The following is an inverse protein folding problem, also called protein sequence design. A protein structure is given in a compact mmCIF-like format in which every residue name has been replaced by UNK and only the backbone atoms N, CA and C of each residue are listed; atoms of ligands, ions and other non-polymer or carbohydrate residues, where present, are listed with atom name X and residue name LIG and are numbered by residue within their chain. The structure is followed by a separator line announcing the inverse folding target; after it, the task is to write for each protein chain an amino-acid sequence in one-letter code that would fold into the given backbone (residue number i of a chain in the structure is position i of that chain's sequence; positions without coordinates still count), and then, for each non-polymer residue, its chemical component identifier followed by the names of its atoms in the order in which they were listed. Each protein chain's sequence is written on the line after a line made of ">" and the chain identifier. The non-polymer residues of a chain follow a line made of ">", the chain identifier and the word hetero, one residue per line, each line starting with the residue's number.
data_IF_742659920695
#
_entry.id   IF_742659920695
#
_cell.length_a   1.000
_cell.length_b   1.000
_cell.length_c   1.000
_cell.angle_alpha   90.00
_cell.angle_beta   90.00
_cell.angle_gamma   90.00
#
_symmetry.space_group_name_H-M   'P 1'
#
loop_
_entity.id
_entity.type
_entity.pdbx_description
1 polymer ?
#
# COMPACT_ATOMS: atom_id res chain seq x y z
N UNK A 1 11.61 -65.88 36.92
CA UNK A 1 11.10 -66.16 35.45
C UNK A 1 9.81 -65.00 35.51
N UNK A 2 10.06 -64.53 34.05
CA UNK A 2 9.42 -63.60 33.50
C UNK A 2 9.68 -62.46 34.48
N UNK A 3 10.81 -61.47 33.03
CA UNK A 3 11.22 -60.96 32.18
C UNK A 3 9.79 -60.71 31.56
N UNK A 4 9.58 -58.56 30.85
CA UNK A 4 9.15 -58.20 30.39
C UNK A 4 9.62 -56.33 30.08
N UNK A 5 10.67 -56.51 29.58
CA UNK A 5 11.87 -55.20 29.20
C UNK A 5 10.78 -54.97 27.42
N UNK A 6 9.97 -53.38 27.72
CA UNK A 6 9.77 -52.68 27.04
C UNK A 6 10.51 -51.91 25.90
N UNK A 7 10.89 -52.17 25.15
CA UNK A 7 12.04 -51.22 24.63
C UNK A 7 11.18 -50.60 23.28
N UNK A 8 10.73 -49.41 23.82
CA UNK A 8 9.81 -48.82 23.05
C UNK A 8 11.05 -47.69 22.35
N UNK A 9 11.16 -47.71 21.26
CA UNK A 9 12.54 -47.03 19.87
C UNK A 9 11.57 -46.04 19.83
N UNK A 10 11.83 -45.08 20.06
CA UNK A 10 11.47 -43.37 19.94
C UNK A 10 12.12 -43.48 18.24
N UNK A 11 11.26 -43.81 17.06
CA UNK A 11 11.21 -43.48 15.85
C UNK A 11 11.30 -42.27 16.00
N UNK A 12 12.19 -41.24 15.62
CA UNK A 12 12.16 -39.99 14.64
C UNK A 12 11.43 -39.60 13.87
N UNK A 13 10.41 -38.77 14.07
CA UNK A 13 9.52 -38.35 12.85
C UNK A 13 10.50 -37.84 11.88
N UNK A 14 10.46 -38.62 10.41
CA UNK A 14 11.29 -38.32 9.08
C UNK A 14 11.08 -36.92 9.25
N UNK A 15 12.20 -36.08 8.63
CA UNK A 15 12.02 -34.96 7.43
C UNK A 15 11.64 -35.77 5.96
N UNK A 16 10.71 -35.24 5.79
CA UNK A 16 10.20 -35.65 4.75
C UNK A 16 10.71 -35.14 3.74
N UNK A 17 11.35 -36.26 3.07
CA UNK A 17 12.34 -36.13 1.75
C UNK A 17 11.37 -36.04 0.57
N UNK A 18 11.16 -34.89 0.75
CA UNK A 18 9.70 -34.17 -0.59
C UNK A 18 10.42 -34.41 -1.76
N UNK A 19 10.33 -35.22 -2.56
CA UNK A 19 11.18 -35.29 -4.22
C UNK A 19 10.42 -34.43 -4.74
N UNK A 20 10.50 -33.67 -5.85
CA UNK A 20 10.68 -32.74 -6.93
C UNK A 20 8.76 -32.93 -6.87
N UNK A 21 7.94 -31.95 -7.15
CA UNK A 21 6.60 -32.04 -7.00
C UNK A 21 6.20 -32.83 -8.52
N UNK A 22 5.71 -33.57 -8.16
CA UNK A 22 4.80 -34.55 -9.25
C UNK A 22 4.37 -33.79 -10.67
N UNK A 23 4.72 -33.88 -11.84
CA UNK A 23 4.34 -33.12 -13.35
C UNK A 23 2.89 -33.15 -12.75
N UNK A 24 1.87 -34.57 -12.38
CA UNK A 24 0.60 -34.50 -12.74
C UNK A 24 0.15 -33.20 -11.76
N UNK A 25 0.71 -33.57 -10.59
CA UNK A 25 0.40 -32.32 -9.66
C UNK A 25 0.56 -30.26 -9.37
N UNK A 26 1.55 -30.79 -10.51
CA UNK A 26 1.53 -29.47 -10.92
C UNK A 26 0.64 -28.52 -12.10
N UNK A 27 0.38 -29.56 -12.91
CA UNK A 27 -0.84 -29.55 -14.05
C UNK A 27 -1.88 -29.79 -13.14
N UNK A 28 -2.14 -30.41 -12.33
CA UNK A 28 -3.47 -29.77 -11.70
C UNK A 28 -3.81 -28.29 -10.73
N UNK A 29 -2.65 -28.42 -10.34
CA UNK A 29 -2.57 -26.93 -9.26
C UNK A 29 -2.82 -25.71 -10.41
N UNK A 30 -2.13 -26.18 -11.38
CA UNK A 30 -2.09 -24.64 -12.88
C UNK A 30 -3.81 -24.88 -13.31
N UNK A 31 -4.45 -25.96 -13.69
CA UNK A 31 -5.68 -26.04 -14.13
C UNK A 31 -6.28 -25.63 -13.02
N UNK A 32 -6.51 -26.00 -12.03
CA UNK A 32 -7.18 -24.95 -10.68
C UNK A 32 -6.86 -23.58 -10.35
N UNK A 33 -5.72 -23.37 -10.66
CA UNK A 33 -5.36 -21.63 -10.84
C UNK A 33 -6.16 -20.95 -12.36
N UNK A 34 -6.41 -21.36 -13.52
CA UNK A 34 -6.98 -21.08 -14.17
C UNK A 34 -8.42 -20.74 -14.30
N UNK A 35 -8.73 -21.93 -13.74
CA UNK A 35 -10.50 -21.38 -13.21
C UNK A 35 -10.38 -21.08 -12.31
N UNK A 36 -9.78 -20.72 -11.29
CA UNK A 36 -10.43 -19.59 -10.18
C UNK A 36 -9.94 -18.37 -10.97
N UNK A 37 -9.11 -17.91 -11.73
CA UNK A 37 -8.76 -17.13 -12.08
C UNK A 37 -9.86 -16.26 -13.06
N UNK A 38 -10.49 -17.48 -14.25
CA UNK A 38 -11.68 -17.45 -14.62
C UNK A 38 -12.76 -16.95 -14.28
N UNK A 39 -13.56 -17.64 -12.94
CA UNK A 39 -14.19 -17.39 -12.22
C UNK A 39 -14.24 -15.81 -11.62
N UNK A 40 -12.90 -15.41 -11.23
CA UNK A 40 -12.96 -14.16 -10.74
C UNK A 40 -13.29 -13.30 -11.80
N UNK A 41 -12.73 -13.31 -12.65
CA UNK A 41 -13.13 -11.82 -13.90
C UNK A 41 -14.29 -12.40 -14.21
N UNK A 42 -14.88 -13.42 -14.88
CA UNK A 42 -16.11 -13.70 -15.00
C UNK A 42 -16.94 -12.69 -13.89
N UNK A 43 -16.72 -13.38 -12.58
CA UNK A 43 -17.72 -12.60 -11.30
C UNK A 43 -17.69 -10.89 -11.23
N UNK A 44 -16.29 -10.40 -11.86
CA UNK A 44 -15.89 -8.88 -12.16
C UNK A 44 -16.58 -8.70 -12.93
N UNK A 45 -16.60 -9.14 -14.06
CA UNK A 45 -17.55 -8.50 -15.15
C UNK A 45 -18.68 -8.06 -15.04
N UNK A 46 -19.34 -9.51 -14.49
CA UNK A 46 -21.29 -9.21 -14.27
C UNK A 46 -21.16 -8.14 -12.81
N UNK A 47 -20.43 -8.19 -11.93
CA UNK A 47 -20.62 -7.27 -11.68
C UNK A 47 -20.22 -5.25 -11.67
N UNK A 48 -19.25 -5.45 -12.61
CA UNK A 48 -18.64 -4.01 -12.92
C UNK A 48 -19.99 -3.58 -14.01
N UNK A 49 -20.62 -4.33 -14.94
CA UNK A 49 -21.62 -3.92 -15.72
C UNK A 49 -22.82 -3.30 -14.94
N UNK A 50 -23.58 -4.41 -14.20
CA UNK A 50 -24.59 -3.54 -13.06
C UNK A 50 -23.76 -2.48 -12.23
N UNK A 51 -22.36 -2.31 -11.43
CA UNK A 51 -22.60 -0.94 -11.04
C UNK A 51 -22.80 0.13 -12.05
N UNK A 52 -21.94 -0.43 -13.22
CA UNK A 52 -21.68 0.87 -14.05
C UNK A 52 -23.43 1.27 -14.64
N UNK A 53 -24.16 0.42 -14.57
CA UNK A 53 -25.55 0.53 -14.79
C UNK A 53 -26.80 1.15 -14.17
N UNK A 54 -26.47 0.72 -12.73
CA UNK A 54 -26.66 1.46 -11.77
C UNK A 54 -26.45 2.54 -11.31
N UNK A 55 -24.73 3.25 -11.26
CA UNK A 55 -24.25 4.42 -11.35
C UNK A 55 -24.87 5.64 -12.12
N UNK A 56 -24.93 4.78 -13.53
CA UNK A 56 -25.38 5.53 -14.85
C UNK A 56 -26.68 6.35 -14.01
N UNK A 57 -27.60 5.21 -13.68
CA UNK A 57 -29.04 5.48 -13.59
C UNK A 57 -29.15 6.00 -12.13
N UNK A 58 -28.21 6.62 -11.47
CA UNK A 58 -28.24 7.28 -10.19
C UNK A 58 -27.86 8.80 -11.30
N UNK A 59 -26.79 9.12 -11.52
CA UNK A 59 -26.90 10.19 -12.32
C UNK A 59 -27.37 10.51 -13.09
N UNK A 60 -28.08 10.26 -13.84
CA UNK A 60 -28.96 10.37 -14.78
C UNK A 60 -29.73 11.13 -14.17
N UNK A 61 -30.40 10.28 -13.17
CA UNK A 61 -31.81 11.01 -11.98
C UNK A 61 -31.42 12.51 -12.05
N UNK A 62 -32.07 13.38 -12.69
CA UNK A 62 -32.41 14.97 -12.77
C UNK A 62 -32.09 15.19 -10.87
N UNK A 63 -31.40 16.03 -10.44
CA UNK A 63 -31.31 16.38 -9.27
C UNK A 63 -32.47 16.59 -8.52
N UNK A 64 -33.23 15.54 -8.45
CA UNK A 64 -34.66 15.92 -7.89
C UNK A 64 -34.17 15.34 -6.25
N UNK A 65 -33.05 14.87 -5.66
CA UNK A 65 -32.72 15.37 -4.62
C UNK A 65 -32.85 16.59 -3.92
N UNK A 66 -33.93 17.03 -3.62
CA UNK A 66 -34.06 18.53 -2.74
C UNK A 66 -32.60 18.18 -2.03
N UNK A 67 -32.06 19.43 -1.95
CA UNK A 67 -30.66 19.43 -0.77
C UNK A 67 -30.88 18.72 0.31
N UNK A 68 -30.26 18.05 0.56
CA UNK A 68 -30.36 18.00 2.20
C UNK A 68 -30.20 19.48 2.99
N UNK A 69 -31.18 18.98 3.86
CA UNK A 69 -31.10 21.05 4.84
C UNK A 69 -29.92 20.79 5.25
N UNK A 70 -28.97 21.20 4.74
CA UNK A 70 -27.66 21.81 5.91
C UNK A 70 -27.97 21.84 6.63
N UNK A 71 -27.09 20.98 7.58
CA UNK A 71 -27.37 20.77 9.20
C UNK A 71 -27.37 22.36 9.51
N UNK A 72 -28.64 21.95 10.76
CA UNK A 72 -28.99 23.69 11.40
C UNK A 72 -27.82 23.80 11.79
N UNK A 73 -27.04 24.71 11.72
CA UNK A 73 -26.31 25.04 12.85
C UNK A 73 -26.47 25.11 14.16
N UNK A 74 -25.82 24.18 14.80
CA UNK A 74 -26.06 24.41 16.26
C UNK A 74 -25.91 25.23 16.88
N UNK A 75 -26.27 25.99 17.38
CA UNK A 75 -26.75 27.74 17.88
C UNK A 75 -25.70 27.50 19.57
N UNK A 76 -25.30 25.94 19.50
CA UNK A 76 -24.43 25.54 21.06
C UNK A 76 -23.29 25.28 20.27
N UNK A 77 -22.67 25.04 19.12
CA UNK A 77 -21.35 23.93 18.58
C UNK A 77 -20.86 25.69 18.59
N UNK A 78 -20.31 26.23 19.59
CA UNK A 78 -19.01 27.52 19.14
C UNK A 78 -18.04 26.65 18.16
N UNK A 79 -17.92 27.30 16.92
CA UNK A 79 -17.04 27.67 16.23
C UNK A 79 -16.37 28.85 17.06
N UNK A 80 -14.89 29.20 17.16
CA UNK A 80 -14.30 29.94 17.92
C UNK A 80 -14.80 31.10 17.19
N UNK A 81 -15.30 31.92 17.35
CA UNK A 81 -15.46 33.22 17.38
C UNK A 81 -14.60 34.29 16.73
N UNK A 82 -14.14 34.00 16.04
CA UNK A 82 -13.12 35.15 15.48
C UNK A 82 -14.15 36.41 15.25
N UNK A 83 -15.13 36.74 16.08
CA UNK A 83 -16.06 38.22 15.80
C UNK A 83 -15.08 39.43 16.39
N UNK A 84 -13.96 39.30 16.05
CA UNK A 84 -13.52 40.70 16.05
C UNK A 84 -13.01 41.37 14.72
N UNK A 85 -13.38 40.58 13.66
CA UNK A 85 -13.20 41.02 12.10
C UNK A 85 -14.62 41.58 11.24
N UNK A 86 -15.49 41.32 11.89
CA UNK A 86 -17.28 41.92 10.89
C UNK A 86 -17.87 42.05 11.91
N UNK A 87 -17.72 43.42 12.15
CA UNK A 87 -18.30 44.11 12.83
C UNK A 87 -18.58 45.09 12.01
N UNK A 88 -20.18 45.01 11.39
CA UNK A 88 -20.36 46.03 10.04
C UNK A 88 -20.99 47.13 10.91
N UNK A 89 -19.85 48.02 10.63
CA UNK A 89 -20.79 49.82 10.55
C UNK A 89 -21.93 49.98 10.66
N UNK A 90 -22.37 50.81 11.85
CA UNK A 90 -23.82 50.52 11.85
C UNK A 90 -24.42 52.07 11.51
N UNK A 91 -23.65 52.57 10.11
CA UNK A 91 -24.46 53.89 9.99
C UNK A 91 -25.09 53.68 8.53
N UNK A 92 -25.48 52.72 8.15
CA UNK A 92 -26.28 52.70 7.28
C UNK A 92 -27.87 52.53 7.15
N UNK A 93 -28.28 53.61 6.88
CA UNK A 93 -30.15 54.12 6.96
C UNK A 93 -30.57 53.26 5.91
N UNK A 94 -30.27 52.68 4.74
CA UNK A 94 -30.91 51.69 3.72
C UNK A 94 -31.90 51.28 3.87
N UNK A 95 -33.20 51.36 3.52
CA UNK A 95 -34.10 50.61 3.76
C UNK A 95 -34.02 49.27 3.33
N UNK A 96 -34.09 48.16 4.64
CA UNK A 96 -34.23 46.72 4.73
C UNK A 96 -34.74 46.19 2.91
N UNK A 97 -34.46 46.08 2.49
CA UNK A 97 -34.81 45.22 1.09
C UNK A 97 -35.12 43.61 1.85
N UNK A 98 -36.60 43.75 2.36
CA UNK A 98 -37.21 42.72 2.47
C UNK A 98 -37.69 41.86 1.47
N UNK A 99 -37.07 40.54 0.92
CA UNK A 99 -37.64 39.70 0.04
C UNK A 99 -38.55 38.86 1.10
N UNK A 100 -39.78 38.52 0.02
CA UNK A 100 -40.96 37.72 0.56
C UNK A 100 -40.55 36.43 -0.21
N UNK A 101 -40.56 35.53 0.77
CA UNK A 101 -41.06 34.03 -0.21
C UNK A 101 -41.89 33.60 0.61
N UNK A 102 -42.99 32.69 -0.51
CA UNK A 102 -43.80 31.39 -0.04
C UNK A 102 -42.84 30.29 0.14
N UNK A 103 -43.55 29.67 1.67
CA UNK A 103 -43.03 28.52 1.86
C UNK A 103 -44.11 27.53 2.05
N UNK A 104 -44.11 26.90 1.45
CA UNK A 104 -45.09 25.50 1.46
C UNK A 104 -44.61 24.30 2.43
N UNK A 105 -45.26 24.51 3.44
CA UNK A 105 -45.08 23.83 5.13
C UNK A 105 -45.49 22.35 4.80
N UNK A 106 -44.71 21.35 4.59
CA UNK A 106 -45.03 20.15 4.39
C UNK A 106 -45.45 19.34 6.04
N UNK A 107 -46.76 19.54 6.21
CA UNK A 107 -47.61 18.60 7.47
C UNK A 107 -47.72 17.16 7.08
N UNK A 108 -46.70 16.88 7.51
CA UNK A 108 -46.97 14.84 7.88
C UNK A 108 -48.08 14.11 8.18
N UNK A 109 -48.91 15.36 9.09
CA UNK A 109 -49.91 14.62 9.82
C UNK A 109 -51.30 14.86 9.13
N UNK A 110 -51.20 15.39 8.16
CA UNK A 110 -52.58 16.02 7.03
C UNK A 110 -52.71 15.02 6.39
N UNK A 111 -51.73 14.39 6.44
CA UNK A 111 -51.28 13.97 4.59
C UNK A 111 -51.29 13.98 3.52
N UNK A 112 -50.50 15.37 3.88
CA UNK A 112 -49.67 15.96 2.49
C UNK A 112 -50.57 17.56 2.05
N UNK A 113 -50.85 18.19 3.07
CA UNK A 113 -51.64 19.32 2.76
C UNK A 113 -50.40 20.35 3.19
N UNK A 114 -49.79 21.20 1.92
CA UNK A 114 -49.28 22.48 2.14
C UNK A 114 -49.67 23.34 2.82
N UNK A 115 -49.53 23.87 3.88
CA UNK A 115 -49.77 25.30 4.29
C UNK A 115 -48.60 26.13 3.86
N UNK A 116 -48.92 27.26 2.64
CA UNK A 116 -48.64 27.89 1.99
C UNK A 116 -48.42 29.38 2.56
N UNK A 117 -47.33 29.22 3.63
CA UNK A 117 -46.33 30.66 4.72
C UNK A 117 -45.83 31.31 3.73
N UNK A 118 -46.35 32.95 3.81
CA UNK A 118 -45.15 33.58 3.53
C UNK A 118 -44.26 34.50 4.39
N UNK A 119 -43.10 34.02 4.12
CA UNK A 119 -42.11 34.25 5.14
C UNK A 119 -41.27 35.69 4.68
N UNK A 120 -41.19 36.85 5.64
CA UNK A 120 -40.11 37.80 4.73
C UNK A 120 -38.86 37.53 5.49
N UNK A 121 -37.91 37.61 4.75
CA UNK A 121 -36.48 37.36 5.24
C UNK A 121 -35.42 38.96 5.00
N UNK A 122 -35.08 39.45 6.11
CA UNK A 122 -34.24 40.60 5.60
C UNK A 122 -33.04 39.91 4.27
N UNK A 123 -32.89 40.78 3.42
CA UNK A 123 -31.69 40.47 2.74
C UNK A 123 -30.46 40.78 3.24
N UNK A 124 -29.58 39.99 4.14
CA UNK A 124 -28.29 40.23 4.37
C UNK A 124 -27.66 40.78 3.29
N UNK A 125 -26.89 41.88 2.79
CA UNK A 125 -26.42 42.48 1.61
C UNK A 125 -25.13 41.94 1.62
N UNK A 126 -24.45 40.80 1.20
CA UNK A 126 -23.27 40.28 1.49
C UNK A 126 -22.34 41.34 1.29
N UNK A 127 -21.49 42.01 1.96
CA UNK A 127 -20.73 42.91 2.18
C UNK A 127 -19.59 42.59 1.05
N UNK A 128 -19.50 43.77 -0.51
CA UNK A 128 -18.52 42.91 -1.33
C UNK A 128 -17.08 43.00 -1.15
N UNK A 129 -16.80 41.59 -1.22
CA UNK A 129 -15.48 41.02 -0.86
C UNK A 129 -14.53 41.58 -1.66
N UNK A 130 -13.54 42.02 -1.85
CA UNK A 130 -12.24 41.86 -2.29
C UNK A 130 -12.05 40.98 -2.96
N UNK A 131 -11.85 40.05 -3.99
CA UNK A 131 -11.25 39.00 -4.61
C UNK A 131 -10.00 39.05 -4.40
N UNK A 132 -9.17 37.80 -4.14
CA UNK A 132 -8.04 37.82 -3.71
C UNK A 132 -7.46 37.33 -5.11
N UNK A 133 -6.00 37.93 -5.76
CA UNK A 133 -5.47 37.23 -6.61
C UNK A 133 -5.46 35.70 -6.90
N UNK A 134 -5.97 35.42 -8.01
CA UNK A 134 -5.73 33.86 -8.36
C UNK A 134 -4.52 33.04 -8.71
N UNK A 135 -4.35 32.30 -7.73
CA UNK A 135 -3.35 31.35 -7.33
C UNK A 135 -3.06 30.27 -7.32
N UNK A 136 -2.25 29.59 -8.17
CA UNK A 136 -2.16 27.47 -8.11
C UNK A 136 -2.03 27.70 -6.31
N UNK A 137 -2.56 26.22 -5.87
CA UNK A 137 -1.88 25.63 -4.61
C UNK A 137 -0.89 25.07 -5.10
N UNK A 138 0.30 25.86 -3.71
CA UNK A 138 2.01 25.02 -3.91
C UNK A 138 1.96 24.71 -2.91
N UNK A 139 2.43 23.35 -2.49
CA UNK A 139 2.95 22.71 -1.63
C UNK A 139 4.43 23.22 -1.11
N UNK A 140 3.97 24.13 0.42
CA UNK A 140 4.76 24.51 0.73
C UNK A 140 6.44 23.43 0.91
N UNK A 141 7.64 24.30 0.77
CA UNK A 141 8.98 23.31 0.77
C UNK A 141 10.04 23.77 1.03
N UNK A 142 10.42 23.37 2.58
CA UNK A 142 11.66 23.82 3.05
C UNK A 142 13.22 23.39 2.10
N UNK A 143 12.86 22.83 1.13
CA UNK A 143 14.09 22.38 0.84
C UNK A 143 13.87 21.85 -0.92
N UNK A 144 14.53 21.98 -1.77
CA UNK A 144 14.43 21.58 -3.26
C UNK A 144 13.47 20.12 -3.15
N UNK A 145 13.00 19.97 -4.10
CA UNK A 145 12.16 18.92 -4.54
C UNK A 145 12.66 18.82 -5.79
N UNK A 146 13.90 17.26 -5.79
CA UNK A 146 13.73 16.95 -7.78
C UNK A 146 12.88 16.39 -8.19
N UNK A 147 12.48 16.69 -9.43
CA UNK A 147 11.60 16.20 -10.48
C UNK A 147 11.81 15.09 -10.91
N UNK A 148 11.74 14.05 -9.86
CA UNK A 148 11.43 12.66 -10.23
C UNK A 148 10.91 12.31 -11.55
N UNK A 149 11.46 11.62 -12.18
CA UNK A 149 10.80 11.51 -14.09
C UNK A 149 10.13 12.28 -14.53
N UNK A 150 11.20 13.67 -14.63
CA UNK A 150 11.30 14.89 -15.25
C UNK A 150 10.97 14.94 -16.75
N UNK A 151 9.17 15.22 -16.48
CA UNK A 151 8.58 14.76 -17.37
C UNK A 151 8.69 14.30 -18.86
N UNK A 152 9.25 13.10 -18.94
CA UNK A 152 10.16 12.57 -19.92
C UNK A 152 10.43 13.65 -21.34
N UNK A 153 11.22 14.68 -21.19
CA UNK A 153 11.27 15.59 -22.36
C UNK A 153 10.51 15.33 -23.80
N UNK A 154 8.97 15.41 -23.92
CA UNK A 154 7.76 14.76 -24.42
C UNK A 154 6.62 14.07 -23.97
N UNK A 155 6.81 14.19 -22.82
CA UNK A 155 5.25 12.49 -21.88
C UNK A 155 4.44 14.25 -21.51
N UNK A 156 3.22 14.32 -22.17
CA UNK A 156 2.16 14.48 -21.38
C UNK A 156 1.91 14.04 -19.89
N UNK A 157 1.73 14.81 -18.80
CA UNK A 157 1.91 14.29 -17.50
C UNK A 157 -0.03 13.61 -17.41
N UNK A 158 -0.45 14.89 -17.87
CA UNK A 158 -2.24 14.83 -17.71
C UNK A 158 -3.00 15.94 -19.19
N UNK A 159 -4.19 15.63 -18.95
CA UNK A 159 -4.51 16.21 -19.97
C UNK A 159 -5.80 17.62 -18.90
N UNK A 160 -4.88 18.61 -19.05
CA UNK A 160 -4.97 20.06 -18.40
C UNK A 160 -6.46 20.59 -19.47
N UNK A 161 -7.73 21.27 -18.24
CA UNK A 161 -8.82 21.81 -18.65
C UNK A 161 -9.73 21.27 -19.41
N UNK A 162 -9.97 19.74 -19.40
CA UNK A 162 -10.22 18.64 -20.36
C UNK A 162 -11.95 19.30 -20.33
N UNK A 163 -12.80 19.43 -19.55
CA UNK A 163 -14.18 20.53 -19.07
C UNK A 163 -14.00 21.82 -20.14
N UNK A 164 -13.12 22.51 -20.50
CA UNK A 164 -12.77 23.73 -20.82
C UNK A 164 -13.04 24.00 -22.48
N UNK A 165 -13.73 24.03 -23.18
CA UNK A 165 -13.96 24.39 -24.46
C UNK A 165 -13.46 25.56 -25.06
N UNK A 166 -12.96 26.56 -23.99
CA UNK A 166 -12.11 27.45 -24.86
C UNK A 166 -10.41 27.30 -24.43
N UNK A 167 -10.39 25.99 -23.71
CA UNK A 167 -9.12 25.72 -23.96
C UNK A 167 -8.53 24.57 -24.94
N UNK A 168 -7.84 24.92 -26.04
CA UNK A 168 -7.17 24.42 -26.97
C UNK A 168 -5.84 23.03 -26.00
N UNK A 169 -6.79 22.11 -25.81
CA UNK A 169 -6.51 20.92 -25.24
C UNK A 169 -5.16 20.17 -26.43
N UNK A 170 -6.18 20.27 -27.43
CA UNK A 170 -5.47 19.55 -28.47
C UNK A 170 -3.98 19.73 -28.99
N UNK A 171 -3.88 21.13 -29.58
CA UNK A 171 -2.50 22.25 -29.54
C UNK A 171 -1.60 21.93 -28.24
N UNK A 172 -2.11 21.61 -27.11
CA UNK A 172 -1.54 21.47 -25.70
C UNK A 172 -0.62 20.14 -25.55
N UNK A 173 -1.43 18.89 -26.36
CA UNK A 173 -1.10 17.96 -26.17
C UNK A 173 -0.04 16.87 -27.06
N UNK A 174 -0.77 17.80 -28.57
CA UNK A 174 0.57 18.15 -29.65
C UNK A 174 2.30 18.50 -28.94
N UNK A 175 2.65 18.87 -27.92
CA UNK A 175 3.78 19.26 -27.87
C UNK A 175 4.36 17.96 -27.21
N UNK A 176 3.61 17.01 -26.92
CA UNK A 176 4.25 15.90 -26.34
C UNK A 176 4.04 14.74 -27.53
N UNK A 177 5.44 14.12 -27.28
CA UNK A 177 5.21 12.53 -28.13
C UNK A 177 4.30 11.27 -27.50
N UNK A 178 4.38 11.51 -26.22
CA UNK A 178 3.57 10.59 -25.33
C UNK A 178 2.61 10.34 -24.41
N UNK A 179 1.56 9.83 -23.78
CA UNK A 179 1.10 10.52 -22.54
C UNK A 179 1.26 9.76 -21.70
N UNK A 180 1.85 9.95 -20.47
CA UNK A 180 2.15 9.38 -19.17
C UNK A 180 0.58 8.00 -18.89
N UNK A 181 0.01 8.13 -19.13
CA UNK A 181 -1.44 7.41 -19.24
C UNK A 181 -1.98 6.73 -20.24
N UNK A 182 -0.85 6.85 -21.08
CA UNK A 182 -1.13 5.64 -22.34
C UNK A 182 -0.05 4.61 -22.04
N UNK A 183 1.14 4.56 -21.62
CA UNK A 183 2.45 3.88 -21.87
C UNK A 183 3.02 2.67 -20.66
N UNK A 184 1.94 3.41 -19.34
CA UNK A 184 2.35 2.68 -18.24
C UNK A 184 0.94 2.07 -17.31
N UNK A 185 -0.21 2.43 -18.01
CA UNK A 185 -1.34 2.48 -17.23
C UNK A 185 -1.66 1.00 -17.56
N UNK A 186 -0.93 0.08 -16.65
CA UNK A 186 -1.65 -1.48 -16.48
C UNK A 186 -3.12 -1.28 -16.25
N UNK A 187 -4.33 -2.38 -16.82
CA UNK A 187 -5.44 -2.17 -16.68
C UNK A 187 -5.52 -2.26 -15.18
N UNK A 188 -6.36 -1.05 -14.46
CA UNK A 188 -6.57 -1.41 -12.97
C UNK A 188 -7.70 -2.26 -12.94
N UNK A 189 -8.31 -2.86 -13.59
CA UNK A 189 -9.48 -3.81 -12.93
C UNK A 189 -8.78 -5.56 -13.58
N UNK A 190 -7.99 -5.39 -14.48
CA UNK A 190 -6.90 -6.61 -14.75
C UNK A 190 -6.42 -6.69 -13.02
N UNK A 191 -5.71 -5.59 -12.74
CA UNK A 191 -4.90 -5.91 -11.12
C UNK A 191 -5.61 -6.18 -10.01
N UNK A 192 -6.90 -6.02 -9.85
CA UNK A 192 -8.16 -6.44 -8.60
C UNK A 192 -8.14 -7.42 -8.90
N UNK A 193 -8.57 -8.31 -10.67
CA UNK A 193 -8.63 -9.52 -11.01
C UNK A 193 -7.85 -10.15 -10.30
N UNK A 194 -6.64 -9.66 -10.84
CA UNK A 194 -5.68 -10.81 -10.55
C UNK A 194 -4.89 -10.92 -8.96
N UNK A 195 -5.15 -9.94 -8.34
CA UNK A 195 -4.91 -9.66 -6.79
C UNK A 195 -6.31 -10.80 -6.29
N UNK A 196 -7.65 -10.37 -6.73
CA UNK A 196 -8.06 -11.31 -6.11
C UNK A 196 -8.25 -12.80 -5.86
N UNK A 197 -7.48 -12.74 -7.17
CA UNK A 197 -7.48 -14.40 -7.95
C UNK A 197 -6.12 -14.86 -6.73
N UNK A 198 -4.75 -14.14 -6.87
CA UNK A 198 -4.19 -14.68 -5.64
C UNK A 198 -4.77 -14.60 -4.36
N UNK A 199 -5.74 -14.00 -3.87
CA UNK A 199 -6.15 -14.27 -2.73
C UNK A 199 -6.43 -15.66 -2.35
N UNK A 200 -7.48 -15.60 -3.58
CA UNK A 200 -8.71 -16.87 -3.17
C UNK A 200 -7.54 -18.22 -3.19
N UNK A 201 -6.66 -18.17 -3.92
CA UNK A 201 -5.52 -19.22 -4.10
C UNK A 201 -5.24 -19.45 -2.90
N UNK A 202 -4.61 -18.61 -2.39
CA UNK A 202 -3.53 -18.37 -0.95
C UNK A 202 -4.47 -18.96 -0.15
N UNK A 203 -5.73 -18.41 0.15
CA UNK A 203 -6.78 -18.42 1.68
C UNK A 203 -7.82 -19.86 1.54
N UNK A 204 -8.29 -20.34 -0.28
CA UNK A 204 -9.17 -20.93 -0.27
C UNK A 204 -8.56 -22.22 -0.52
N UNK A 205 -7.28 -22.29 -1.65
CA UNK A 205 -7.11 -23.61 -2.05
C UNK A 205 -5.45 -23.23 -1.51
N UNK A 206 -4.82 -22.80 -0.06
CA UNK A 206 -3.96 -22.98 0.48
C UNK A 206 -2.59 -22.96 -0.51
N UNK A 207 -2.57 -22.49 -1.41
CA UNK A 207 -1.31 -22.28 -2.30
C UNK A 207 -0.14 -21.28 -1.55
N UNK A 208 1.36 -21.20 -1.33
CA UNK A 208 1.82 -20.41 -0.97
C UNK A 208 2.08 -19.60 -1.85
N UNK A 209 2.27 -18.45 -1.66
CA UNK A 209 2.75 -17.15 -2.68
C UNK A 209 4.00 -17.50 -4.21
N UNK A 210 4.43 -18.25 -3.47
CA UNK A 210 5.58 -18.43 -4.58
C UNK A 210 5.32 -19.86 -5.34
N UNK A 211 4.61 -20.73 -4.92
CA UNK A 211 4.15 -21.47 -6.01
C UNK A 211 3.06 -20.80 -6.77
N UNK A 212 2.29 -20.03 -6.70
CA UNK A 212 1.43 -19.31 -7.33
C UNK A 212 1.85 -18.70 -8.01
N UNK A 213 3.06 -18.05 -7.95
CA UNK A 213 4.29 -17.68 -8.40
C UNK A 213 4.72 -18.00 -9.60
N UNK A 214 4.75 -19.52 -9.79
CA UNK A 214 5.40 -20.50 -10.27
C UNK A 214 4.61 -21.25 -11.21
N UNK A 215 3.18 -20.79 -11.16
CA UNK A 215 2.25 -21.41 -11.92
C UNK A 215 2.37 -20.45 -13.32
N UNK A 216 2.87 -19.48 -13.04
CA UNK A 216 3.35 -18.17 -14.79
C UNK A 216 1.77 -17.43 -15.09
N UNK A 217 0.48 -17.62 -13.86
CA UNK A 217 -0.80 -17.31 -14.42
C UNK A 217 -0.67 -15.50 -14.50
N UNK A 218 0.41 -15.25 -13.96
CA UNK A 218 0.23 -13.33 -13.66
C UNK A 218 1.16 -13.08 -14.01
N UNK A 219 1.18 -11.82 -14.96
CA UNK A 219 2.85 -10.71 -15.24
C UNK A 219 3.51 -10.55 -14.47
N UNK A 220 2.61 -10.01 -13.11
CA UNK A 220 3.51 -9.49 -11.93
C UNK A 220 3.65 -10.58 -10.81
N UNK A 221 5.02 -10.96 -10.41
CA UNK A 221 4.95 -11.63 -9.31
C UNK A 221 3.75 -10.98 -7.43
N UNK A 222 3.13 -11.87 -7.35
CA UNK A 222 2.39 -11.82 -6.62
C UNK A 222 2.52 -11.09 -5.01
N UNK A 223 3.92 -10.77 -4.66
CA UNK A 223 4.22 -10.11 -3.42
C UNK A 223 4.34 -8.82 -4.04
N UNK A 224 5.13 -8.29 -5.20
CA UNK A 224 4.92 -6.93 -5.97
C UNK A 224 3.42 -6.22 -6.14
N UNK A 225 2.42 -7.50 -6.33
CA UNK A 225 1.47 -7.08 -6.75
C UNK A 225 0.23 -6.39 -5.26
N UNK A 226 1.29 -7.40 -3.94
CA UNK A 226 0.02 -6.87 -3.03
C UNK A 226 0.94 -5.63 -2.32
N UNK A 227 2.17 -5.28 -2.36
CA UNK A 227 2.54 -3.97 -2.34
C UNK A 227 2.39 -2.59 -3.07
N UNK A 228 1.63 -3.01 -4.67
CA UNK A 228 1.06 -1.76 -5.82
C UNK A 228 -0.22 -1.84 -4.83
N UNK A 229 -0.79 -3.01 -4.58
CA UNK A 229 -2.83 -3.10 -4.03
C UNK A 229 -2.72 -2.18 -2.86
N UNK A 230 -1.45 -2.36 -2.00
CA UNK A 230 -1.60 -1.62 -0.75
C UNK A 230 -1.69 0.04 -0.89
N UNK A 231 -1.26 0.11 -1.93
CA UNK A 231 -1.14 2.10 -2.23
C UNK A 231 -1.87 2.66 -2.74
N UNK A 232 -3.30 1.89 -3.38
CA UNK A 232 -4.67 1.95 -4.18
C UNK A 232 -5.46 2.19 -2.97
N UNK A 233 -6.63 2.99 -3.33
CA UNK A 233 -8.05 2.99 -2.91
C UNK A 233 -8.81 1.85 -3.75
N UNK A 234 -9.04 0.66 -2.66
CA UNK A 234 -9.82 -0.58 -2.96
C UNK A 234 -10.79 -0.36 -3.64
N UNK A 235 -11.20 -1.05 -4.98
CA UNK A 235 -12.89 -1.19 -5.26
C UNK A 235 -13.54 -1.60 -4.45
N UNK A 236 -14.96 -1.44 -3.72
CA UNK A 236 -16.27 -2.28 -3.23
C UNK A 236 -16.62 -3.10 -3.97
N UNK A 237 -16.10 -4.19 -4.86
CA UNK A 237 -16.80 -5.15 -5.45
C UNK A 237 -16.56 -6.46 -4.42
N UNK A 238 -17.56 -6.80 -4.27
CA UNK A 238 -18.33 -7.88 -3.18
C UNK A 238 -17.39 -8.77 -3.01
N UNK A 239 -16.92 -9.35 -4.47
CA UNK A 239 -15.79 -10.77 -4.24
C UNK A 239 -14.80 -10.16 -3.93
N UNK A 240 -14.32 -8.99 -3.45
CA UNK A 240 -13.43 -8.37 -3.08
C UNK A 240 -13.08 -8.41 -1.18
N UNK A 241 -13.50 -7.12 -1.06
CA UNK A 241 -12.99 -6.40 0.03
C UNK A 241 -14.26 -6.91 1.18
N UNK A 242 -15.53 -7.37 0.36
CA UNK A 242 -16.82 -7.85 1.40
C UNK A 242 -17.32 -8.89 1.43
N UNK A 243 -15.59 -10.00 0.55
CA UNK A 243 -15.80 -11.39 1.16
C UNK A 243 -15.31 -11.96 2.22
N UNK A 244 -15.77 -12.80 2.77
CA UNK A 244 -15.28 -13.68 3.27
C UNK A 244 -13.92 -14.27 4.08
N UNK A 245 -13.03 -13.80 2.95
CA UNK A 245 -11.30 -14.07 2.70
C UNK A 245 -10.76 -12.90 3.53
N UNK A 246 -9.48 -13.54 3.50
CA UNK A 246 -8.37 -11.87 4.42
C UNK A 246 -8.31 -11.02 3.73
N UNK A 247 -7.74 -9.95 3.68
CA UNK A 247 -6.98 -9.24 2.97
C UNK A 247 -5.89 -9.09 2.79
N UNK A 248 -4.72 -9.22 1.76
CA UNK A 248 -3.34 -9.11 1.91
C UNK A 248 -2.80 -8.10 2.80
N UNK A 249 -1.64 -8.37 3.95
CA UNK A 249 -1.17 -7.42 4.47
C UNK A 249 -0.06 -7.12 3.66
N UNK A 250 1.02 -6.22 4.20
CA UNK A 250 2.13 -5.40 3.97
C UNK A 250 3.45 -6.47 4.48
N UNK A 251 2.90 -7.57 5.50
CA UNK A 251 3.62 -8.64 6.17
C UNK A 251 3.82 -9.37 5.05
N UNK A 252 2.59 -10.14 4.36
CA UNK A 252 2.31 -10.76 3.21
C UNK A 252 3.22 -11.06 1.93
N UNK A 253 3.62 -9.34 2.04
CA UNK A 253 4.30 -9.25 0.64
C UNK A 253 6.30 -9.10 1.61
N UNK A 254 6.22 -9.78 2.45
CA UNK A 254 7.69 -9.30 3.02
C UNK A 254 8.31 -11.22 2.82
N UNK A 255 9.30 -11.30 2.12
CA UNK A 255 9.96 -12.49 1.87
C UNK A 255 9.92 -13.16 3.91
N UNK A 256 9.19 -14.57 3.07
CA UNK A 256 9.55 -15.29 4.55
C UNK A 256 10.57 -15.15 5.18
N UNK A 257 11.06 -14.86 6.47
CA UNK A 257 12.13 -14.60 7.36
C UNK A 257 12.34 -15.78 6.68
N UNK A 258 13.72 -16.19 5.76
CA UNK A 258 15.21 -17.27 6.23
C UNK A 258 15.49 -17.09 6.99
N UNK A 259 15.81 -17.83 8.04
CA UNK A 259 16.45 -18.09 9.37
C UNK A 259 17.31 -17.81 8.61
N UNK A 260 18.47 -17.87 7.71
CA UNK A 260 19.79 -17.54 7.47
C UNK A 260 19.75 -16.56 6.18
N UNK A 261 18.86 -15.20 6.22
CA UNK A 261 19.85 -14.10 5.78
C UNK A 261 20.81 -13.89 6.17
N UNK A 262 22.08 -13.74 5.75
CA UNK A 262 22.86 -12.94 5.98
C UNK A 262 23.11 -11.92 6.37
N UNK A 263 23.28 -11.24 7.30
CA UNK A 263 22.97 -9.46 7.97
C UNK A 263 23.44 -9.00 6.42
N UNK A 264 24.39 -9.20 5.91
CA UNK A 264 24.57 -8.59 4.51
C UNK A 264 23.59 -8.59 3.50
N UNK A 265 22.35 -9.66 3.31
CA UNK A 265 21.60 -9.18 2.23
C UNK A 265 20.88 -8.54 3.00
N UNK A 266 20.22 -8.45 4.53
CA UNK A 266 19.13 -7.51 5.05
C UNK A 266 20.27 -5.94 4.77
N UNK A 267 20.84 -5.59 5.13
CA UNK A 267 21.14 -4.24 5.14
C UNK A 267 21.66 -4.16 3.49
N UNK A 268 22.12 -4.52 2.67
CA UNK A 268 22.21 -4.22 1.19
C UNK A 268 20.85 -4.15 0.53
N UNK A 269 19.55 -5.11 0.62
CA UNK A 269 18.08 -4.51 0.62
C UNK A 269 18.16 -2.97 1.13
N UNK A 270 17.99 -2.67 2.15
CA UNK A 270 17.67 -1.75 2.74
C UNK A 270 18.58 -0.24 2.32
N UNK A 271 20.32 -0.47 1.87
CA UNK A 271 21.22 0.41 1.44
C UNK A 271 20.65 1.45 0.52
N UNK A 272 20.34 0.94 -0.51
CA UNK A 272 19.40 1.66 -1.90
C UNK A 272 18.49 2.84 -1.12
N UNK A 273 17.90 2.47 0.17
CA UNK A 273 16.84 2.94 0.86
C UNK A 273 17.26 4.61 1.71
N UNK A 274 18.49 4.37 1.75
CA UNK A 274 19.05 4.92 3.02
C UNK A 274 20.02 5.86 1.81
N UNK A 275 20.04 7.75 2.57
CA UNK A 275 20.80 8.49 1.89
C UNK A 275 22.55 8.38 2.35
N UNK A 276 23.20 8.06 1.71
CA UNK A 276 24.51 8.17 1.88
C UNK A 276 25.76 9.24 2.15
N UNK A 277 24.56 10.59 1.80
CA UNK A 277 25.28 12.34 1.83
C UNK A 277 25.32 12.19 3.05
N UNK A 278 25.88 12.28 3.73
CA UNK A 278 25.78 13.03 5.29
C UNK A 278 25.56 14.62 6.08
N UNK A 279 24.64 15.14 4.71
CA UNK A 279 23.91 16.28 4.60
C UNK A 279 22.43 16.29 4.55
N UNK A 280 22.12 14.78 3.74
CA UNK A 280 21.19 14.00 4.19
C UNK A 280 20.95 13.20 4.85
N UNK A 281 20.64 12.29 5.93
CA UNK A 281 20.63 11.39 6.43
C UNK A 281 19.18 11.00 6.63
N UNK A 282 18.60 10.89 5.43
CA UNK A 282 17.24 10.49 5.31
C UNK A 282 16.83 8.99 4.46
N UNK A 283 15.67 8.32 5.25
CA UNK A 283 15.05 7.09 4.17
C UNK A 283 14.42 7.84 3.00
N UNK A 284 14.47 7.11 2.12
CA UNK A 284 14.08 7.36 0.64
C UNK A 284 14.34 8.75 0.33
N UNK A 285 15.32 9.41 0.49
CA UNK A 285 15.82 10.58 0.13
C UNK A 285 15.63 11.31 -1.51
N UNK A 286 15.13 11.75 -1.74
CA UNK A 286 14.60 12.12 -3.37
C UNK A 286 15.84 12.88 -3.97
N UNK A 287 16.21 13.16 -3.66
CA UNK A 287 17.52 14.80 -3.86
C UNK A 287 18.87 13.59 -4.65
N UNK A 288 19.14 12.63 -3.30
CA UNK A 288 20.36 12.00 -3.89
C UNK A 288 20.53 10.79 -4.44
N UNK A 289 20.17 10.75 -6.15
CA UNK A 289 20.10 9.27 -6.34
C UNK A 289 20.89 9.42 -7.86
N UNK A 290 21.62 8.03 -8.47
CA UNK A 290 21.58 6.83 -7.46
C UNK A 290 22.43 6.84 -6.50
N UNK A 291 21.85 6.06 -5.70
CA UNK A 291 22.77 6.22 -4.31
C UNK A 291 23.56 4.42 -5.11
N UNK A 292 25.09 5.15 -4.15
CA UNK A 292 25.87 4.03 -4.52
C UNK A 292 25.75 2.56 -4.16
N UNK A 293 26.22 1.57 -5.09
CA UNK A 293 26.36 0.11 -4.46
C UNK A 293 26.83 0.11 -2.84
N UNK A 294 26.39 -0.71 -1.74
CA UNK A 294 27.32 -1.08 -0.52
C UNK A 294 27.98 -2.37 -0.95
N UNK A 295 29.45 -1.31 -1.10
CA UNK A 295 30.68 -2.48 -1.75
C UNK A 295 30.96 -2.65 -0.05
N UNK A 296 30.55 -3.91 0.21
CA UNK A 296 30.69 -4.72 1.62
C UNK A 296 32.48 -4.31 2.09
N UNK A 297 33.00 -3.66 2.74
CA UNK A 297 34.61 -4.04 3.40
C UNK A 297 35.16 -4.92 3.31
N UNK A 298 36.17 -5.53 2.42
CA UNK A 298 36.82 -6.89 2.78
C UNK A 298 37.32 -7.03 4.08
N UNK A 299 36.55 -7.53 5.07
CA UNK A 299 37.33 -7.85 6.93
C UNK A 299 38.50 -7.84 6.76
N UNK A 300 39.19 -7.39 7.49
CA UNK A 300 40.36 -7.14 7.58
C UNK A 300 41.08 -7.95 8.74
N UNK A 301 40.23 -8.56 9.82
CA UNK A 301 39.77 -8.63 11.08
C UNK A 301 39.56 -10.11 11.03
N UNK A 302 40.53 -11.57 11.27
CA UNK A 302 40.04 -12.62 11.69
C UNK A 302 39.47 -13.01 12.94
N UNK A 303 38.35 -13.99 13.50
CA UNK A 303 37.86 -13.98 14.58
C UNK A 303 39.50 -14.90 15.37
N UNK A 304 40.56 -15.46 14.49
CA UNK A 304 41.47 -15.69 15.77
C UNK A 304 42.26 -14.68 16.10
N UNK A 305 42.44 -13.15 15.40
CA UNK A 305 42.73 -12.37 15.40
C UNK A 305 42.11 -11.31 16.55
N UNK A 306 41.03 -11.75 16.66
CA UNK A 306 40.09 -10.83 17.59
C UNK A 306 40.17 -11.71 19.04
N UNK A 307 40.37 -12.69 18.33
CA UNK A 307 40.70 -13.78 19.95
C UNK A 307 42.07 -13.24 20.86
N UNK A 308 43.01 -12.96 20.27
CA UNK A 308 44.71 -12.52 20.17
C UNK A 308 44.44 -11.13 20.64
N UNK A 309 43.66 -10.27 20.15
CA UNK A 309 43.61 -9.19 20.45
C UNK A 309 43.65 -8.62 21.81
N UNK A 310 44.26 -7.41 22.65
CA UNK A 310 44.21 -7.45 24.20
C UNK A 310 43.53 -7.21 24.19
N UNK A 311 43.26 -7.24 25.99
CA UNK A 311 42.19 -7.05 26.50
C UNK A 311 41.24 -8.01 27.21
N UNK A 312 40.93 -7.59 28.60
CA UNK A 312 40.61 -8.87 29.57
C UNK A 312 39.20 -8.83 29.01
N UNK A 313 38.80 -10.80 29.38
CA UNK A 313 37.21 -11.31 29.03
C UNK A 313 36.54 -10.61 29.78
N UNK A 314 35.49 -10.42 29.20
CA UNK A 314 34.50 -9.19 29.57
C UNK A 314 33.18 -10.39 30.64
N UNK A 315 33.38 -11.69 30.71
CA UNK A 315 32.94 -12.77 31.47
C UNK A 315 33.01 -14.21 31.34
N UNK A 316 32.32 -14.89 32.04
CA UNK A 316 32.62 -16.92 31.96
C UNK A 316 31.82 -17.26 30.29
N UNK A 317 30.92 -16.43 29.44
CA UNK A 317 31.01 -17.01 28.46
C UNK A 317 31.56 -16.02 27.57
N UNK A 318 32.77 -15.06 27.64
CA UNK A 318 33.55 -14.26 26.81
C UNK A 318 33.82 -16.03 25.67
N UNK A 319 33.98 -15.03 25.05
CA UNK A 319 34.41 -15.87 23.26
C UNK A 319 36.06 -16.08 23.55
N UNK A 320 36.77 -15.22 23.88
CA UNK A 320 38.09 -15.50 24.57
C UNK A 320 38.81 -16.47 25.88
N UNK A 321 37.60 -16.87 26.02
CA UNK A 321 37.80 -18.10 26.80
C UNK A 321 37.58 -19.42 26.65
N UNK A 322 36.62 -19.44 25.17
CA UNK A 322 36.22 -20.71 24.40
C UNK A 322 37.64 -21.04 23.97
N UNK A 323 37.90 -22.27 24.40
CA UNK A 323 39.05 -23.14 23.74
C UNK A 323 38.68 -23.51 22.33
N UNK A 324 39.20 -23.90 21.60
CA UNK A 324 38.74 -24.45 19.87
C UNK A 324 38.15 -25.76 19.79
N UNK A 325 38.90 -26.88 21.01
CA UNK A 325 37.97 -27.44 21.56
C UNK A 325 36.47 -27.63 21.91
N UNK A 326 36.35 -26.55 22.86
CA UNK A 326 34.97 -26.42 22.89
C UNK A 326 34.12 -25.71 21.98
N UNK A 327 34.77 -25.05 20.89
CA UNK A 327 33.58 -24.48 19.92
C UNK A 327 33.30 -25.67 18.85
N UNK A 328 34.24 -26.61 18.76
CA UNK A 328 33.48 -27.74 17.80
C UNK A 328 32.45 -28.77 18.73
N UNK A 329 32.78 -29.33 20.20
CA UNK A 329 31.77 -29.41 20.70
C UNK A 329 30.40 -28.51 20.71
N UNK A 330 30.61 -27.67 20.75
CA UNK A 330 29.21 -26.67 21.06
C UNK A 330 28.58 -26.61 19.46
N UNK A 331 29.34 -26.79 18.85
CA UNK A 331 28.70 -26.99 17.02
C UNK A 331 28.08 -27.96 16.43
N UNK A 332 28.88 -29.19 17.40
CA UNK A 332 28.10 -30.64 17.32
C UNK A 332 26.67 -30.86 17.99
N UNK A 333 26.79 -29.82 19.15
CA UNK A 333 25.36 -30.31 20.12
C UNK A 333 24.47 -29.65 19.39
N UNK A 334 24.49 -27.89 18.67
CA UNK A 334 23.90 -27.20 18.17
C UNK A 334 23.42 -27.76 16.99
N UNK A 335 24.43 -28.88 16.29
CA UNK A 335 23.39 -29.48 15.39
C UNK A 335 22.60 -30.82 15.74
N UNK A 336 22.95 -31.23 16.76
CA UNK A 336 22.39 -32.32 17.45
C UNK A 336 20.72 -31.80 17.82
N UNK A 337 20.61 -30.74 18.35
CA UNK A 337 19.50 -29.65 18.79
C UNK A 337 18.69 -29.25 17.87
N UNK A 338 19.26 -29.30 16.33
CA UNK A 338 18.46 -28.20 15.81
C UNK A 338 17.98 -29.45 14.92
N UNK A 339 18.36 -30.49 14.26
CA UNK A 339 18.02 -31.64 13.39
C UNK A 339 18.53 -31.30 12.16
N UNK A 340 19.55 -31.87 11.71
CA UNK A 340 20.16 -31.77 10.46
C UNK A 340 20.12 -30.71 9.85
N UNK A 341 20.06 -29.36 10.43
CA UNK A 341 20.28 -28.45 9.23
C UNK A 341 21.81 -28.18 9.75
N UNK A 342 22.46 -28.71 7.95
CA UNK A 342 24.07 -27.89 7.90
C UNK A 342 24.08 -26.47 8.20
N UNK A 343 24.48 -25.97 9.24
CA UNK A 343 25.21 -24.88 9.13
C UNK A 343 26.86 -24.80 8.91
N UNK A 344 27.09 -24.02 7.24
CA UNK A 344 28.29 -24.80 6.98
C UNK A 344 29.21 -23.81 7.56
N UNK A 345 29.61 -23.95 8.62
CA UNK A 345 31.20 -23.84 9.32
C UNK A 345 32.23 -24.09 8.14
N UNK A 346 31.56 -23.35 7.12
CA UNK A 346 33.09 -23.50 5.97
C UNK A 346 34.10 -21.87 6.71
N UNK A 347 35.06 -22.84 7.33
CA UNK A 347 36.61 -22.31 7.44
C UNK A 347 36.80 -21.83 6.01
N UNK A 348 35.99 -20.85 4.81
CA UNK A 348 37.42 -20.50 3.66
C UNK A 348 38.80 -20.37 4.06
N UNK A 349 39.44 -21.09 3.53
CA UNK A 349 40.58 -21.31 3.64
C UNK A 349 40.64 -20.40 2.20
N UNK A 350 41.20 -18.81 2.86
CA UNK A 350 41.30 -17.73 1.83
C UNK A 350 42.79 -18.35 0.85
N UNK A 351 42.81 -19.29 -0.22
CA UNK A 351 44.03 -19.77 -0.85
C UNK A 351 44.64 -18.49 -1.34
N UNK A 352 45.68 -17.84 -1.11
CA UNK A 352 46.38 -16.75 -2.02
C UNK A 352 46.32 -16.46 -2.98
#
# INVERSE_FOLDING_TARGET
>A
MTSSDSDETMRSPGASDAGPPDLDDIIAQRETALRVYDDTRAAFAAWAQEHARTTLARLSRAPNRVPRPLPTPNPHAAWPRSEALFLPDSDSSAAEDVIYFDVDEYNPHTGGAHTRVRTASAVQRIVPFNAYPRYTMCAPASRSVPMRGAAVAGVAPYAPFSDDAAFDGRAYLQKFCEFAWQTDMRDPDLQIIEYDTARRLHFQHHLPLDAIDALGIFDTPVRSMIVAMSRRDYLRWPGSQLGTLPMFTLADASPPPTHNTNLYAHLTAFLPSFCANLNCIMPLCRLHAPMPAFVPPTPHLTSAMIRDMEGAPCGVGCYKRVGEEDVEGMCDQAHARHGAVRFGCDLQEVVH
#
